data_IF_839771986849
#
_entry.id   IF_839771986849
#
_cell.length_a   1.000
_cell.length_b   1.000
_cell.length_c   1.000
_cell.angle_alpha   90.00
_cell.angle_beta   90.00
_cell.angle_gamma   90.00
#
_symmetry.space_group_name_H-M   'P 1'
#
loop_
_entity.id
_entity.type
_entity.pdbx_description
1 polymer ?
#
# COMPACT_ATOMS: atom_id res chain seq x y z
N UNK A 1 18.97 -11.39 17.18
CA UNK A 1 19.63 -10.23 16.85
C UNK A 1 20.46 -10.42 15.46
N UNK A 2 19.74 -9.96 14.32
CA UNK A 2 20.74 -10.37 13.16
C UNK A 2 20.56 -8.56 12.58
N UNK A 3 21.64 -8.37 12.30
CA UNK A 3 21.78 -7.14 11.92
C UNK A 3 21.43 -7.06 10.54
N UNK A 4 21.03 -6.29 9.47
CA UNK A 4 21.15 -5.84 8.06
C UNK A 4 22.08 -5.33 7.83
N UNK A 5 23.28 -5.35 7.14
CA UNK A 5 24.35 -4.02 6.98
C UNK A 5 23.70 -3.03 5.62
N UNK A 6 24.49 -2.24 5.58
CA UNK A 6 24.33 -1.31 4.47
C UNK A 6 24.19 -1.59 3.35
N UNK A 7 25.03 -2.79 2.90
CA UNK A 7 25.96 -3.02 1.59
C UNK A 7 24.47 -4.29 1.19
N UNK A 8 24.25 -5.07 1.74
CA UNK A 8 23.24 -5.93 1.43
C UNK A 8 21.55 -5.14 1.03
N UNK A 9 21.74 -4.22 1.60
CA UNK A 9 20.54 -2.97 1.02
C UNK A 9 20.41 -2.50 0.34
N UNK A 10 21.55 -1.93 0.34
CA UNK A 10 22.31 -1.12 -1.62
C UNK A 10 21.99 -2.40 -2.77
N UNK A 11 22.26 -3.52 -2.29
CA UNK A 11 22.99 -4.48 -3.44
C UNK A 11 21.03 -4.74 -3.77
N UNK A 12 20.21 -4.74 -3.02
CA UNK A 12 18.51 -4.95 -3.25
C UNK A 12 18.02 -4.13 -3.84
N UNK A 13 18.30 -2.84 -3.41
CA UNK A 13 17.73 -1.77 -3.59
C UNK A 13 18.32 -0.50 -5.06
N UNK A 14 19.25 -0.94 -5.22
CA UNK A 14 20.41 0.17 -6.30
C UNK A 14 19.88 -0.30 -7.36
N UNK A 15 19.61 -2.21 -7.82
CA UNK A 15 18.86 -2.35 -9.55
C UNK A 15 17.21 -2.61 -8.91
N UNK A 16 16.71 -2.53 -8.00
CA UNK A 16 14.78 -2.81 -7.38
C UNK A 16 13.66 -2.33 -8.12
N UNK A 17 14.14 -1.25 -9.36
CA UNK A 17 13.09 -0.80 -10.68
C UNK A 17 11.93 -0.70 -9.61
N UNK A 18 10.90 -1.11 -10.34
CA UNK A 18 9.10 -1.46 -9.49
C UNK A 18 9.62 -1.65 -8.17
N UNK A 19 9.06 -1.16 -7.17
CA UNK A 19 9.24 -1.57 -5.44
C UNK A 19 7.88 -1.94 -4.99
N UNK A 20 7.78 -2.44 -4.39
CA UNK A 20 6.28 -2.73 -3.21
C UNK A 20 6.86 -3.19 -1.90
N UNK A 21 5.86 -2.62 -0.75
CA UNK A 21 6.06 -2.77 0.73
C UNK A 21 4.41 -3.53 1.03
N UNK A 22 4.29 -4.12 1.76
CA UNK A 22 3.94 -4.77 2.99
C UNK A 22 4.00 -4.97 4.18
N UNK A 23 2.94 -4.82 4.68
CA UNK A 23 3.36 -4.85 6.49
C UNK A 23 1.94 -5.41 7.10
N UNK A 24 2.86 -6.14 8.30
CA UNK A 24 1.79 -7.14 8.62
C UNK A 24 1.77 -7.08 10.34
N UNK A 25 0.64 -7.20 11.07
CA UNK A 25 1.43 -7.00 12.70
C UNK A 25 0.49 -8.74 12.87
N UNK A 26 1.10 -9.36 14.11
CA UNK A 26 0.54 -10.36 14.82
C UNK A 26 0.66 -10.21 16.50
N UNK A 27 0.34 -11.29 16.69
CA UNK A 27 0.20 -11.16 18.53
C UNK A 27 0.21 -12.96 19.03
N UNK A 28 0.25 -13.12 19.98
CA UNK A 28 0.08 -14.63 20.39
C UNK A 28 1.58 -15.51 20.11
N UNK A 29 0.95 -16.88 20.34
CA UNK A 29 1.65 -18.14 19.74
C UNK A 29 2.64 -17.94 18.20
N UNK A 30 1.76 -17.71 17.32
CA UNK A 30 1.78 -17.90 15.96
C UNK A 30 2.40 -16.19 15.36
N UNK A 31 2.60 -15.52 16.41
CA UNK A 31 2.58 -13.86 15.59
C UNK A 31 3.32 -13.41 14.99
N UNK A 32 4.72 -14.09 14.92
CA UNK A 32 5.86 -14.34 13.64
C UNK A 32 4.78 -14.31 12.18
N UNK A 33 4.91 -15.88 12.36
CA UNK A 33 4.08 -16.40 11.11
C UNK A 33 2.65 -15.60 10.18
N UNK A 34 1.75 -15.11 11.51
CA UNK A 34 0.98 -14.41 11.14
C UNK A 34 1.21 -12.94 10.85
N UNK A 35 2.21 -12.40 11.36
CA UNK A 35 2.10 -11.27 10.61
C UNK A 35 3.11 -11.05 9.68
N UNK A 36 4.17 -12.04 9.06
CA UNK A 36 4.59 -12.83 7.88
C UNK A 36 3.42 -12.64 6.47
N UNK A 37 2.19 -13.55 7.02
CA UNK A 37 1.11 -13.96 6.14
C UNK A 37 0.68 -12.35 5.78
N UNK A 38 0.18 -11.94 6.81
CA UNK A 38 -0.71 -10.85 6.93
C UNK A 38 0.44 -9.48 5.66
N UNK A 39 1.48 -9.48 5.67
CA UNK A 39 3.15 -8.33 5.09
C UNK A 39 2.93 -9.25 3.62
N UNK A 40 2.30 -10.20 3.66
CA UNK A 40 2.66 -10.78 2.48
C UNK A 40 1.21 -10.64 1.49
N UNK A 41 0.22 -10.36 2.10
CA UNK A 41 -1.28 -10.30 1.41
C UNK A 41 -1.53 -9.40 2.08
N UNK A 42 -0.75 -7.85 2.49
CA UNK A 42 -1.57 -6.50 2.63
C UNK A 42 -1.67 -5.66 1.26
N UNK A 43 -2.80 -4.90 1.23
CA UNK A 43 -3.58 -4.13 0.54
C UNK A 43 -2.57 -3.47 -0.34
N UNK A 44 -1.57 -2.80 0.29
CA UNK A 44 0.04 -2.28 -0.44
C UNK A 44 0.26 -2.89 -1.53
N UNK A 45 0.38 -4.17 -1.26
CA UNK A 45 0.52 -5.41 -2.56
C UNK A 45 0.11 -5.16 -3.88
N UNK A 46 0.20 -4.24 -4.77
CA UNK A 46 -0.68 -4.55 -5.95
C UNK A 46 -1.17 -5.60 -6.83
N UNK A 47 0.41 -6.40 -6.46
CA UNK A 47 0.91 -8.06 -7.06
C UNK A 47 0.85 -8.66 -6.28
N UNK A 48 0.73 -9.78 -5.76
CA UNK A 48 1.43 -10.89 -5.02
C UNK A 48 2.64 -10.26 -5.14
N UNK A 49 3.78 -10.82 -4.16
CA UNK A 49 5.12 -10.98 -4.22
C UNK A 49 6.01 -11.98 -5.06
N UNK A 50 5.07 -12.56 -5.52
CA UNK A 50 5.54 -13.60 -6.50
C UNK A 50 6.18 -12.91 -7.84
N UNK A 51 7.11 -13.49 -8.00
CA UNK A 51 8.46 -12.65 -8.97
C UNK A 51 9.26 -11.63 -8.92
N UNK A 52 9.05 -10.61 -7.68
CA UNK A 52 9.93 -9.94 -7.16
C UNK A 52 11.55 -10.76 -6.99
N UNK A 53 12.49 -10.72 -7.56
CA UNK A 53 13.87 -11.12 -7.94
C UNK A 53 14.74 -10.68 -6.65
N UNK A 54 14.23 -9.55 -5.87
CA UNK A 54 14.73 -9.09 -3.96
C UNK A 54 14.23 -8.59 -3.47
N UNK A 55 14.23 -9.53 -2.24
CA UNK A 55 12.95 -9.03 -1.15
C UNK A 55 14.13 -8.99 -0.39
N UNK A 56 13.30 -8.00 0.75
CA UNK A 56 13.95 -7.11 2.34
C UNK A 56 13.24 -7.24 3.04
N UNK A 57 12.73 -7.80 4.39
CA UNK A 57 12.20 -8.23 5.25
C UNK A 57 13.04 -7.65 6.20
N UNK A 58 12.11 -7.02 7.24
CA UNK A 58 12.27 -6.49 8.96
C UNK A 58 11.19 -7.15 9.70
N UNK A 59 11.69 -7.74 10.83
CA UNK A 59 11.21 -8.41 11.88
C UNK A 59 11.08 -7.65 12.80
N UNK A 60 9.94 -6.82 13.54
CA UNK A 60 10.36 -6.01 14.64
C UNK A 60 9.71 -6.51 16.23
N UNK A 61 9.82 -7.09 16.92
CA UNK A 61 9.56 -7.21 17.90
C UNK A 61 10.01 -7.11 19.60
N UNK A 62 9.38 -7.63 20.71
CA UNK A 62 10.05 -7.25 21.86
C UNK A 62 11.15 -8.44 22.33
N UNK A 63 11.93 -8.09 23.32
CA UNK A 63 12.77 -7.99 23.86
C UNK A 63 12.85 -10.33 23.75
N UNK A 64 11.47 -10.51 24.02
CA UNK A 64 11.16 -11.90 23.99
C UNK A 64 11.03 -12.57 22.05
N UNK A 65 11.51 -11.78 21.53
CA UNK A 65 11.66 -12.46 20.11
C UNK A 65 12.45 -13.52 19.67
N UNK A 66 12.24 -14.40 19.57
CA UNK A 66 13.15 -15.55 19.24
C UNK A 66 13.61 -15.64 18.10
N UNK A 67 14.67 -16.60 18.09
CA UNK A 67 15.31 -16.83 16.61
C UNK A 67 14.47 -18.05 15.37
N UNK A 68 13.51 -18.89 15.91
CA UNK A 68 12.86 -19.75 15.86
C UNK A 68 11.54 -19.37 14.98
N UNK A 69 10.77 -18.10 15.67
CA UNK A 69 9.62 -16.95 15.13
C UNK A 69 10.24 -16.39 14.11
N UNK A 70 11.52 -15.62 14.17
CA UNK A 70 12.11 -15.15 13.00
C UNK A 70 12.41 -15.98 11.48
N UNK A 71 12.99 -17.38 12.06
CA UNK A 71 13.06 -18.56 10.91
C UNK A 71 11.36 -18.53 10.38
N UNK A 72 10.47 -19.00 11.17
CA UNK A 72 9.09 -18.89 10.50
C UNK A 72 8.58 -18.41 9.86
N UNK A 73 8.44 -16.72 9.93
CA UNK A 73 8.22 -16.02 8.91
C UNK A 73 9.21 -15.82 7.86
N UNK A 74 10.45 -16.41 7.89
CA UNK A 74 11.10 -16.28 6.79
C UNK A 74 10.58 -17.26 5.70
N UNK A 75 10.31 -18.58 6.15
CA UNK A 75 9.95 -19.49 5.79
C UNK A 75 8.98 -19.00 4.71
N UNK A 76 7.36 -18.26 5.30
CA UNK A 76 6.47 -17.67 5.04
C UNK A 76 6.71 -17.08 3.55
N UNK A 77 8.03 -15.98 3.87
CA UNK A 77 7.57 -15.15 2.79
C UNK A 77 8.72 -15.68 1.80
N UNK A 78 9.46 -16.57 1.72
CA UNK A 78 10.41 -17.61 1.28
C UNK A 78 9.14 -17.94 -0.02
N UNK A 79 8.29 -19.08 0.60
CA UNK A 79 6.90 -19.88 -0.31
C UNK A 79 6.51 -18.79 -1.03
N UNK A 80 6.37 -17.07 -0.69
CA UNK A 80 5.20 -16.91 -1.22
C UNK A 80 6.67 -16.00 -2.65
N UNK A 81 7.77 -16.01 -2.27
CA UNK A 81 8.42 -15.18 -3.12
C UNK A 81 9.03 -16.42 -4.58
N UNK A 82 9.78 -15.96 -5.70
CA UNK A 82 10.30 -16.32 -6.45
C UNK A 82 11.72 -16.96 -6.21
N UNK A 83 11.95 -18.69 -6.19
CA UNK A 83 12.93 -19.27 -5.83
C UNK A 83 14.40 -19.04 -6.34
N UNK A 84 14.48 -17.91 -6.95
CA UNK A 84 15.57 -17.35 -6.84
C UNK A 84 15.70 -16.29 -6.36
N UNK A 85 14.92 -15.76 -6.16
CA UNK A 85 14.84 -14.44 -5.25
C UNK A 85 15.94 -14.14 -4.31
N UNK A 86 16.66 -13.00 -4.22
CA UNK A 86 17.67 -13.20 -3.08
C UNK A 86 16.92 -12.16 -2.20
N UNK A 87 16.97 -12.52 -0.58
CA UNK A 87 15.99 -12.67 0.27
C UNK A 87 17.29 -11.83 1.54
N UNK A 88 17.12 -11.05 1.81
CA UNK A 88 17.58 -10.48 3.33
C UNK A 88 16.72 -10.34 4.12
N UNK A 89 17.22 -10.20 5.43
CA UNK A 89 15.91 -10.08 6.54
C UNK A 89 17.08 -9.47 7.38
N UNK A 90 16.09 -8.63 8.80
CA UNK A 90 16.95 -8.06 9.89
C UNK A 90 15.77 -8.32 10.80
N UNK A 91 16.10 -7.77 11.82
CA UNK A 91 15.84 -7.87 13.27
C UNK A 91 15.77 -6.32 14.06
N UNK A 92 14.28 -6.28 14.69
CA UNK A 92 14.60 -5.00 15.61
C UNK A 92 13.94 -5.30 16.92
N UNK A 93 14.42 -5.37 18.10
CA UNK A 93 13.79 -4.93 18.89
C UNK A 93 13.67 -3.90 19.97
N UNK A 94 12.42 -3.79 19.91
CA UNK A 94 11.70 -3.18 20.56
C UNK A 94 10.92 -3.20 21.85
N UNK A 95 11.08 -2.83 22.81
CA UNK A 95 10.68 -3.22 24.58
C UNK A 95 9.29 -2.43 24.43
N UNK A 96 8.77 -1.95 23.65
CA UNK A 96 7.55 -1.01 23.88
C UNK A 96 6.40 -2.54 23.14
N UNK A 97 7.36 -3.49 22.10
CA UNK A 97 6.04 -3.83 21.24
C UNK A 97 5.60 -5.56 22.19
N UNK A 98 6.10 -5.46 23.51
CA UNK A 98 5.30 -6.75 24.25
C UNK A 98 5.32 -8.16 23.37
N UNK A 99 4.16 -8.60 23.11
CA UNK A 99 3.65 -10.05 22.92
C UNK A 99 3.49 -9.49 20.89
N UNK A 100 3.39 -8.31 20.88
CA UNK A 100 3.23 -8.09 19.40
C UNK A 100 4.84 -8.41 18.93
N UNK A 101 4.36 -8.74 17.11
CA UNK A 101 5.28 -8.74 16.47
C UNK A 101 5.21 -7.92 14.79
N UNK A 102 5.54 -6.81 14.32
CA UNK A 102 5.29 -6.53 13.53
C UNK A 102 6.60 -7.13 12.33
N UNK A 103 6.18 -7.56 10.61
CA UNK A 103 6.46 -7.63 9.83
C UNK A 103 6.70 -6.69 9.09
N UNK A 104 8.03 -6.00 8.12
CA UNK A 104 7.67 -5.04 7.31
C UNK A 104 8.59 -6.14 6.12
N UNK A 105 8.06 -6.02 4.50
CA UNK A 105 8.54 -6.56 3.58
C UNK A 105 8.38 -5.55 2.05
N UNK A 106 9.80 -5.47 1.62
CA UNK A 106 9.86 -4.30 0.78
C UNK A 106 10.16 -5.83 -0.26
N UNK A 107 9.78 -5.74 -1.33
CA UNK A 107 9.82 -6.70 -2.83
C UNK A 107 10.48 -6.02 -3.59
N UNK A 108 11.14 -5.91 -4.78
CA UNK A 108 12.07 -5.35 -6.14
C UNK A 108 12.08 -6.41 -6.72
N UNK A 109 12.56 -5.94 -8.10
CA UNK A 109 12.79 -6.39 -9.08
C UNK A 109 12.07 -7.09 -10.14
N UNK A 110 10.79 -6.79 -9.75
CA UNK A 110 9.42 -6.92 -10.45
C UNK A 110 9.63 -6.90 -11.92
N UNK A 111 9.48 -7.92 -12.72
CA UNK A 111 9.76 -7.68 -14.11
C UNK A 111 8.38 -6.55 -15.17
N UNK A 112 9.07 -5.90 -15.71
CA UNK A 112 7.56 -4.36 -15.66
C UNK A 112 7.47 -5.49 -17.39
N UNK A 113 7.61 -6.32 -17.28
CA UNK A 113 7.19 -7.18 -18.85
C UNK A 113 5.65 -7.78 -18.86
N UNK A 114 5.63 -8.24 -17.32
CA UNK A 114 4.15 -8.98 -16.65
C UNK A 114 3.44 -7.69 -16.12
N UNK A 115 3.25 -6.82 -17.01
CA UNK A 115 1.97 -5.98 -16.78
C UNK A 115 0.51 -6.74 -16.68
N UNK A 116 0.23 -7.42 -15.89
CA UNK A 116 -1.70 -8.10 -16.21
C UNK A 116 -1.99 -7.62 -17.31
N UNK A 117 -2.14 -8.23 -18.63
CA UNK A 117 -3.16 -7.85 -19.13
C UNK A 117 -4.31 -7.92 -18.54
N UNK A 118 -4.77 -6.96 -17.88
CA UNK A 118 -6.33 -6.74 -17.91
C UNK A 118 -7.22 -7.25 -19.05
N UNK A 119 -7.51 -7.97 -18.86
CA UNK A 119 -8.47 -8.74 -20.03
C UNK A 119 -9.27 -7.19 -20.58
N UNK A 120 -8.90 -6.23 -21.43
CA UNK A 120 -10.00 -5.53 -22.00
C UNK A 120 -10.85 -6.56 -23.02
N UNK A 121 -11.92 -7.31 -22.72
CA UNK A 121 -12.22 -8.71 -23.40
C UNK A 121 -13.49 -8.01 -23.61
N UNK A 122 -14.04 -6.65 -23.57
CA UNK A 122 -14.96 -6.00 -23.90
C UNK A 122 -14.84 -4.25 -24.94
N UNK A 123 -14.57 -4.74 -26.15
CA UNK A 123 -14.61 -3.65 -27.01
C UNK A 123 -13.76 -4.21 -28.27
N UNK A 124 -14.32 -4.43 -29.46
CA UNK A 124 -14.04 -4.43 -30.55
C UNK A 124 -13.36 -6.03 -31.51
N UNK A 125 -14.25 -6.63 -32.30
CA UNK A 125 -13.60 -7.14 -33.21
C UNK A 125 -14.44 -8.43 -33.56
N UNK A 126 -14.95 -8.25 -34.37
CA UNK A 126 -15.77 -9.24 -35.07
C UNK A 126 -17.07 -9.07 -35.89
N UNK A 127 -17.24 -8.26 -36.21
CA UNK A 127 -17.97 -7.84 -37.99
C UNK A 127 -17.97 -9.10 -38.60
N UNK A 128 -18.91 -10.45 -38.64
CA UNK A 128 -18.64 -11.38 -39.36
C UNK A 128 -19.43 -12.68 -38.74
N UNK A 129 -21.01 -12.81 -39.15
CA UNK A 129 -21.66 -13.57 -39.34
C UNK A 129 -21.77 -15.03 -38.74
N UNK A 130 -22.53 -15.28 -37.34
CA UNK A 130 -23.01 -16.30 -36.67
C UNK A 130 -24.67 -16.06 -36.71
N UNK A 131 -25.26 -16.47 -37.64
CA UNK A 131 -26.47 -17.08 -37.96
C UNK A 131 -26.55 -18.26 -37.69
N UNK A 132 -26.97 -18.97 -36.59
CA UNK A 132 -27.73 -20.36 -36.32
C UNK A 132 -27.80 -20.45 -34.63
N UNK A 133 -29.03 -20.61 -34.87
CA UNK A 133 -29.56 -21.58 -33.89
C UNK A 133 -29.73 -20.72 -32.42
N UNK A 134 -30.30 -19.81 -31.95
CA UNK A 134 -30.55 -19.87 -30.61
C UNK A 134 -31.63 -21.14 -30.29
N UNK A 135 -30.91 -21.88 -29.62
CA UNK A 135 -32.01 -22.73 -29.08
C UNK A 135 -33.28 -22.23 -27.93
N UNK A 136 -34.43 -22.88 -27.67
CA UNK A 136 -35.85 -22.41 -27.33
C UNK A 136 -35.36 -22.18 -25.80
N UNK A 137 -34.71 -22.54 -25.06
CA UNK A 137 -34.13 -22.26 -23.72
C UNK A 137 -33.49 -21.06 -23.83
N UNK A 138 -32.35 -20.59 -24.93
CA UNK A 138 -31.70 -18.72 -24.86
C UNK A 138 -33.23 -18.48 -25.29
N UNK A 139 -33.84 -18.58 -25.71
CA UNK A 139 -35.06 -17.15 -25.98
C UNK A 139 -35.86 -16.70 -24.70
N UNK A 140 -36.14 -18.02 -24.25
CA UNK A 140 -36.93 -17.55 -22.81
C UNK A 140 -36.03 -17.36 -21.30
N UNK A 141 -34.49 -17.66 -21.78
CA UNK A 141 -34.03 -16.70 -20.41
C UNK A 141 -33.74 -15.44 -20.98
N UNK A 142 -33.77 -14.55 -22.72
CA UNK A 142 -33.63 -13.33 -22.79
C UNK A 142 -34.75 -12.07 -22.79
N UNK A 143 -36.12 -14.00 -22.99
CA UNK A 143 -37.22 -12.82 -22.82
C UNK A 143 -37.73 -12.51 -20.83
N UNK A 144 -36.95 -13.71 -20.19
CA UNK A 144 -36.99 -12.99 -18.58
C UNK A 144 -36.42 -11.77 -18.43
N UNK A 145 -35.10 -11.69 -19.18
CA UNK A 145 -34.15 -10.75 -18.68
C UNK A 145 -34.66 -9.27 -19.24
N UNK A 146 -35.35 -9.26 -20.49
CA UNK A 146 -36.03 -7.90 -20.53
C UNK A 146 -37.52 -7.67 -19.78
N UNK A 147 -38.01 -9.01 -19.76
CA UNK A 147 -39.13 -8.27 -18.21
C UNK A 147 -38.59 -8.00 -17.22
N UNK A 148 -37.64 -8.66 -16.61
CA UNK A 148 -37.33 -8.36 -15.38
C UNK A 148 -36.68 -6.59 -15.68
N UNK A 149 -35.96 -6.12 -16.50
CA UNK A 149 -35.54 -4.84 -16.72
C UNK A 149 -36.66 -3.78 -16.92
N UNK A 150 -37.88 -4.24 -17.66
CA UNK A 150 -38.83 -3.57 -17.92
C UNK A 150 -39.56 -2.81 -16.29
N UNK A 151 -39.72 -4.53 -14.93
CA UNK A 151 -40.05 -4.41 -14.25
C UNK A 151 -38.82 -2.79 -13.05
N UNK A 152 -37.89 -3.33 -13.35
CA UNK A 152 -36.79 -2.27 -12.93
C UNK A 152 -37.21 -0.98 -13.42
N UNK A 153 -37.17 -0.83 -14.38
CA UNK A 153 -37.21 0.45 -14.57
C UNK A 153 -38.81 1.09 -14.66
N UNK A 154 -39.77 0.70 -14.04
CA UNK A 154 -40.80 0.92 -14.09
C UNK A 154 -41.16 1.60 -12.27
N UNK A 155 -40.36 0.29 -11.48
CA UNK A 155 -39.76 0.74 -10.33
C UNK A 155 -39.00 2.30 -9.72
N UNK A 156 -38.36 1.82 -10.28
CA UNK A 156 -37.35 3.45 -10.50
C UNK A 156 -37.66 4.45 -11.38
N UNK A 157 -38.84 4.78 -11.72
CA UNK A 157 -39.60 5.54 -11.99
C UNK A 157 -40.37 6.17 -11.10
N UNK A 158 -41.15 4.91 -10.49
CA UNK A 158 -41.93 5.10 -9.03
C UNK A 158 -41.58 5.65 -8.30
N UNK A 159 -40.50 5.10 -7.78
CA UNK A 159 -39.00 5.90 -6.17
C UNK A 159 -38.42 6.66 -6.95
N UNK A 160 -38.90 7.55 -6.43
CA UNK A 160 -37.72 8.56 -7.82
C UNK A 160 -36.94 9.12 -6.79
N UNK A 161 -35.47 9.24 -7.80
CA UNK A 161 -34.12 9.58 -8.18
C UNK A 161 -33.70 9.92 -6.84
N UNK A 162 -33.58 9.33 -5.34
CA UNK A 162 -32.50 9.70 -4.45
C UNK A 162 -32.06 7.94 -4.79
N UNK A 163 -30.90 8.18 -4.89
CA UNK A 163 -29.60 7.02 -5.02
C UNK A 163 -29.45 7.27 -3.20
N UNK A 164 -29.14 6.61 -2.18
CA UNK A 164 -28.01 6.41 -1.27
C UNK A 164 -27.02 7.15 -0.95
N UNK A 165 -26.47 6.86 -2.31
CA UNK A 165 -24.95 7.33 -2.68
C UNK A 165 -24.59 8.77 -3.67
N UNK A 166 -26.18 9.30 -3.57
CA UNK A 166 -25.60 10.50 -4.39
C UNK A 166 -24.36 11.59 -3.56
N UNK A 167 -23.84 11.53 -4.40
CA UNK A 167 -23.13 13.16 -3.98
C UNK A 167 -23.55 14.59 -3.60
N UNK A 168 -23.36 14.64 -2.36
CA UNK A 168 -23.71 15.94 -2.72
C UNK A 168 -23.63 17.07 -3.43
N UNK A 169 -24.49 17.75 -4.34
CA UNK A 169 -24.38 18.55 -5.26
C UNK A 169 -23.07 19.56 -4.39
N UNK A 170 -22.47 20.76 -5.31
CA UNK A 170 -20.97 21.30 -5.08
C UNK A 170 -22.04 22.76 -4.49
N UNK A 171 -23.17 22.98 -4.47
CA UNK A 171 -24.03 24.00 -4.30
C UNK A 171 -24.06 24.45 -2.19
N UNK A 172 -23.72 23.27 -1.23
CA UNK A 172 -23.29 23.75 0.02
C UNK A 172 -22.25 23.69 0.74
N UNK A 173 -21.30 24.34 -0.30
CA UNK A 173 -19.95 24.66 0.77
C UNK A 173 -20.32 26.01 1.41
N UNK A 174 -20.61 25.99 2.69
CA UNK A 174 -20.74 27.06 3.81
C UNK A 174 -19.28 27.43 3.62
N UNK A 175 -18.85 28.68 3.51
CA UNK A 175 -17.77 29.05 3.13
C UNK A 175 -17.37 29.17 4.99
N UNK A 176 -16.12 28.12 5.24
CA UNK A 176 -15.56 28.37 6.37
C UNK A 176 -14.41 28.88 6.58
N UNK A 177 -14.92 30.59 6.25
CA UNK A 177 -14.42 32.12 6.72
C UNK A 177 -12.63 31.22 7.71
N UNK A 178 -11.59 31.37 6.63
CA UNK A 178 -10.19 31.50 7.95
C UNK A 178 -10.21 32.24 8.91
N UNK A 179 -10.43 31.83 10.37
CA UNK A 179 -10.18 32.83 11.17
C UNK A 179 -9.16 33.62 11.43
N UNK A 180 -9.15 34.84 11.36
CA UNK A 180 -8.19 36.19 10.80
C UNK A 180 -6.76 35.60 11.79
N UNK A 181 -6.06 34.71 11.60
CA UNK A 181 -4.93 34.79 12.78
C UNK A 181 -4.01 35.92 12.00
N UNK A 182 -3.90 36.85 12.72
CA UNK A 182 -2.97 37.93 13.24
C UNK A 182 -1.87 38.11 12.63
N UNK A 183 -0.89 38.55 11.67
CA UNK A 183 0.56 38.32 11.66
C UNK A 183 1.24 38.35 12.61
N UNK A 184 2.05 37.48 13.11
CA UNK A 184 3.00 37.88 14.03
C UNK A 184 4.11 38.79 13.52
N UNK A 185 4.23 40.02 14.14
CA UNK A 185 4.74 41.28 13.50
C UNK A 185 6.38 40.34 13.28
N UNK A 186 7.11 40.47 12.37
CA UNK A 186 8.41 39.97 12.11
C UNK A 186 9.20 41.29 12.18
N UNK A 187 10.00 41.50 13.31
CA UNK A 187 10.60 42.07 14.38
C UNK A 187 11.73 43.08 12.84
N UNK A 188 11.90 43.54 12.27
CA UNK A 188 13.02 44.19 11.29
C UNK A 188 14.04 44.41 11.91
N UNK A 189 15.13 43.11 12.47
CA UNK A 189 16.01 43.36 12.76
C UNK A 189 17.38 43.04 11.82
N UNK A 190 18.30 44.08 11.87
CA UNK A 190 19.22 44.29 10.76
C UNK A 190 19.39 43.07 10.11
N UNK A 191 19.45 43.09 8.75
CA UNK A 191 20.11 42.31 7.56
C UNK A 191 21.91 42.32 7.48
N UNK A 192 22.37 42.73 8.46
CA UNK A 192 23.70 43.10 8.36
C UNK A 192 24.70 42.35 9.20
N UNK A 193 24.42 40.90 9.55
CA UNK A 193 24.93 39.73 10.25
C UNK A 193 24.41 38.45 9.54
N UNK A 194 24.73 38.11 8.08
CA UNK A 194 25.31 36.70 7.78
C UNK A 194 25.69 36.20 7.17
N UNK A 195 27.14 36.68 8.03
CA UNK A 195 28.35 36.12 7.32
C UNK A 195 29.19 35.11 8.37
N UNK A 196 28.93 34.57 9.53
CA UNK A 196 28.85 34.32 10.62
C UNK A 196 29.33 32.69 10.92
N UNK A 197 27.84 32.02 10.33
CA UNK A 197 27.52 30.88 10.11
C UNK A 197 28.34 29.57 9.21
N UNK A 198 29.16 28.86 9.15
CA UNK A 198 29.97 27.77 9.09
C UNK A 198 29.44 27.01 8.24
N UNK A 199 29.41 25.87 7.31
CA UNK A 199 28.64 24.58 6.71
C UNK A 199 28.90 23.89 7.63
N UNK A 200 29.01 23.81 8.99
CA UNK A 200 29.09 22.65 9.98
C UNK A 200 27.77 22.92 10.65
N UNK A 201 26.98 23.68 10.88
CA UNK A 201 25.82 23.87 11.69
C UNK A 201 24.42 22.94 11.29
N UNK A 202 24.26 22.94 9.97
CA UNK A 202 23.44 22.07 9.16
C UNK A 202 23.00 21.01 9.99
N UNK A 203 23.33 19.96 10.90
CA UNK A 203 23.14 18.81 10.92
C UNK A 203 22.52 18.96 12.78
N UNK A 204 22.33 20.17 13.63
CA UNK A 204 21.85 20.20 14.64
C UNK A 204 20.54 20.82 14.20
N UNK A 205 19.06 19.72 14.62
CA UNK A 205 17.73 20.22 14.03
C UNK A 205 17.29 21.29 15.00
N UNK A 206 16.71 22.17 14.39
CA UNK A 206 16.47 23.85 15.19
C UNK A 206 15.94 23.84 16.33
N UNK A 207 14.99 22.99 17.02
CA UNK A 207 14.50 22.69 18.35
C UNK A 207 15.58 22.95 19.38
N UNK A 208 16.89 22.32 19.08
CA UNK A 208 17.85 21.80 19.86
C UNK A 208 18.79 23.47 20.01
N UNK A 209 18.22 24.34 19.41
CA UNK A 209 19.32 25.75 19.38
C UNK A 209 19.13 26.74 20.54
N UNK A 210 17.79 26.39 21.11
CA UNK A 210 17.43 27.42 22.21
C UNK A 210 17.64 27.10 23.41
N UNK A 211 18.27 26.31 23.81
CA UNK A 211 18.41 25.92 25.25
C UNK A 211 19.99 26.23 25.92
N UNK A 212 20.35 26.87 25.21
CA UNK A 212 21.52 28.40 25.78
C UNK A 212 21.66 29.32 25.25
N UNK A 213 20.79 29.84 25.85
CA UNK A 213 20.37 31.58 26.19
C UNK A 213 19.55 31.59 26.73
#
# INVERSE_FOLDING_TARGET
LINLDFADVKTIMREAGSSMMGIGMGTGENRAVDAARAAVMSPLLEVNITGARGILFNVTGGSDLGLFEVNEAAEVIKEAADPEANIIFGTVIDDRMRDEVKVTVIATGFDSSRKPKQANRYGAESAGGVEQSLDDRSREILAEIERDRDQRQSLTDQMGSESPFARPSEREATEVRPSERKPVPVSSGNLEQRSAYGDADLDIPSFLRRKQD
#
